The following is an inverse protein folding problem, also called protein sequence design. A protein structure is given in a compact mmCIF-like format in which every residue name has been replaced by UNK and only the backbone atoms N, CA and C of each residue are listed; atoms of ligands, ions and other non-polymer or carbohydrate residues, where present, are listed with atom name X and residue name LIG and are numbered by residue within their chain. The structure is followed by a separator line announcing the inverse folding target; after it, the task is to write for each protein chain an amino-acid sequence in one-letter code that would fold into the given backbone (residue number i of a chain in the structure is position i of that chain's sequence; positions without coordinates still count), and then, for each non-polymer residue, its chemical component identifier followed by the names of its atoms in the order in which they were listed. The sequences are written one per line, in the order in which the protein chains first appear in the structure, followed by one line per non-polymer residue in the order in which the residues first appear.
data_IF_722324082674
#
_entry.id   IF_722324082674
#
_cell.length_a   1.000
_cell.length_b   1.000
_cell.length_c   1.000
_cell.angle_alpha   90.00
_cell.angle_beta   90.00
_cell.angle_gamma   90.00
#
_symmetry.space_group_name_H-M   'P 1'
#
loop_
_entity.id
_entity.type
_entity.pdbx_description
1 polymer ?
#
# COMPACT_ATOMS: atom_id res chain seq x y z
N UNK A 1 48.98 59.19 24.91
CA UNK A 1 47.75 59.18 24.12
C UNK A 1 47.85 57.97 23.64
N UNK A 2 46.20 57.05 24.04
CA UNK A 2 46.27 56.05 23.72
C UNK A 2 45.30 56.02 22.58
N UNK A 3 44.32 54.53 22.11
CA UNK A 3 43.54 54.58 21.30
C UNK A 3 43.89 54.49 19.61
N UNK A 4 43.90 53.32 18.79
CA UNK A 4 42.91 53.21 17.46
C UNK A 4 42.74 51.78 17.66
N UNK A 5 41.95 51.04 18.05
CA UNK A 5 40.81 49.59 17.85
C UNK A 5 40.48 49.60 16.11
N UNK A 6 40.84 49.04 15.47
CA UNK A 6 40.02 48.71 14.40
C UNK A 6 39.73 47.17 13.89
N UNK A 7 38.58 46.50 14.67
CA UNK A 7 38.32 45.05 14.19
C UNK A 7 37.51 44.96 12.97
N UNK A 8 38.28 44.43 11.91
CA UNK A 8 37.41 44.18 10.29
C UNK A 8 38.26 43.14 9.67
N UNK A 9 38.06 41.96 9.37
CA UNK A 9 36.54 41.71 8.70
C UNK A 9 36.62 39.69 8.44
N UNK A 10 35.83 39.12 9.16
CA UNK A 10 34.72 38.25 9.48
C UNK A 10 34.14 37.97 8.19
N UNK A 11 34.70 38.95 6.45
CA UNK A 11 33.83 38.87 5.79
C UNK A 11 34.45 37.89 4.92
N UNK A 12 35.59 37.25 5.29
CA UNK A 12 36.25 36.06 4.16
C UNK A 12 35.63 34.78 4.14
N UNK A 13 34.62 34.35 5.67
CA UNK A 13 34.43 33.15 5.00
C UNK A 13 33.01 32.87 4.18
N UNK A 14 31.88 34.23 3.85
CA UNK A 14 30.97 33.79 3.67
C UNK A 14 31.25 33.75 1.91
N UNK A 15 32.15 34.55 1.52
CA UNK A 15 32.32 34.88 0.01
C UNK A 15 32.70 33.11 -0.63
N UNK A 16 32.70 31.96 0.00
CA UNK A 16 33.15 30.94 -0.60
C UNK A 16 32.16 30.18 -0.75
N UNK A 17 30.64 30.33 -0.51
CA UNK A 17 29.49 29.92 -0.60
C UNK A 17 28.86 29.99 -2.11
N UNK A 18 29.42 30.83 -2.92
CA UNK A 18 28.97 31.52 -4.25
C UNK A 18 29.58 31.03 -4.94
N UNK A 19 29.99 29.40 -5.04
CA UNK A 19 30.46 28.61 -6.34
C UNK A 19 28.95 29.42 -7.23
N UNK A 20 28.98 30.02 -8.07
CA UNK A 20 27.71 30.49 -9.10
C UNK A 20 26.79 28.77 -9.15
N UNK A 21 25.93 28.59 -8.93
CA UNK A 21 24.81 27.09 -9.00
C UNK A 21 24.50 26.52 -7.84
N UNK A 22 25.63 26.58 -6.57
CA UNK A 22 25.56 26.18 -5.89
C UNK A 22 25.09 26.57 -4.22
N UNK A 23 24.53 27.91 -3.97
CA UNK A 23 23.92 28.65 -3.00
C UNK A 23 22.55 28.20 -2.58
N UNK A 24 21.95 27.64 -1.87
CA UNK A 24 20.93 27.62 -1.14
C UNK A 24 19.64 27.86 -2.36
N UNK A 25 19.41 28.89 -2.89
CA UNK A 25 18.81 29.68 -3.78
C UNK A 25 19.36 29.69 -5.38
N UNK A 26 20.33 28.65 -5.66
CA UNK A 26 21.00 28.61 -6.91
C UNK A 26 20.86 28.02 -7.62
N UNK A 27 20.73 27.36 -9.41
CA UNK A 27 20.12 27.18 -9.93
C UNK A 27 20.21 25.58 -9.48
N UNK A 28 21.30 24.85 -9.28
CA UNK A 28 21.42 23.60 -8.40
C UNK A 28 20.55 23.26 -8.12
N UNK A 29 20.38 23.99 -6.68
CA UNK A 29 19.27 23.93 -5.46
C UNK A 29 18.07 23.54 -5.74
N UNK A 30 17.86 24.56 -6.98
CA UNK A 30 16.35 24.40 -7.51
C UNK A 30 16.03 23.20 -8.31
N UNK A 31 17.24 22.56 -9.46
CA UNK A 31 16.81 21.12 -9.88
C UNK A 31 16.45 20.38 -8.77
N UNK A 32 17.37 20.20 -7.96
CA UNK A 32 17.61 19.00 -6.85
C UNK A 32 15.84 19.09 -5.80
N UNK A 33 15.79 20.29 -5.61
CA UNK A 33 13.98 20.56 -4.98
C UNK A 33 13.16 19.61 -6.17
N UNK A 34 13.15 20.29 -7.03
CA UNK A 34 12.17 19.51 -8.54
C UNK A 34 12.73 18.28 -8.29
N UNK A 35 13.73 17.79 -8.34
CA UNK A 35 13.27 16.16 -8.31
C UNK A 35 13.26 15.34 -7.44
N UNK A 36 13.34 16.31 -5.87
CA UNK A 36 12.63 15.55 -4.93
C UNK A 36 11.30 15.64 -4.90
N UNK A 37 10.83 16.86 -5.70
CA UNK A 37 9.82 17.28 -5.65
C UNK A 37 8.60 15.57 -6.42
N UNK A 38 9.34 15.44 -7.43
CA UNK A 38 8.80 15.03 -8.44
C UNK A 38 9.45 13.27 -8.27
N UNK A 39 10.29 12.82 -7.38
CA UNK A 39 10.55 11.19 -6.67
C UNK A 39 9.54 11.45 -4.85
N UNK A 40 9.36 12.19 -4.63
CA UNK A 40 9.11 12.23 -3.20
C UNK A 40 7.53 11.24 -3.20
N UNK A 41 7.33 10.36 -2.09
CA UNK A 41 6.28 9.78 -1.84
C UNK A 41 4.83 10.62 -1.86
N UNK A 42 4.27 10.12 -3.13
CA UNK A 42 2.47 11.05 -2.80
C UNK A 42 1.79 10.54 -1.24
N UNK A 43 0.95 11.39 -1.24
CA UNK A 43 -0.45 10.69 -0.35
C UNK A 43 -0.89 9.34 -1.14
N UNK A 44 -0.99 9.49 -1.96
CA UNK A 44 -1.91 8.31 -2.37
C UNK A 44 -0.88 7.30 -2.25
N UNK A 45 0.10 6.88 -2.58
CA UNK A 45 1.24 6.21 -2.64
C UNK A 45 1.33 5.59 -1.27
N UNK A 46 2.00 6.50 -0.61
CA UNK A 46 1.56 6.22 0.83
C UNK A 46 0.16 5.69 1.34
N UNK A 47 -0.58 5.85 0.80
CA UNK A 47 -2.23 5.12 1.58
C UNK A 47 -2.06 3.57 0.69
N UNK A 48 -1.48 3.43 -0.65
CA UNK A 48 -1.50 2.24 -1.38
C UNK A 48 -0.30 1.18 -0.41
N UNK A 49 0.43 2.21 0.07
CA UNK A 49 1.73 1.27 0.83
C UNK A 49 1.13 0.43 1.79
N UNK A 50 0.29 1.21 2.92
CA UNK A 50 0.13 0.69 3.88
C UNK A 50 -0.98 0.10 3.88
N UNK A 51 -1.71 -0.05 2.86
CA UNK A 51 -3.03 -0.81 2.52
C UNK A 51 -2.78 -2.55 2.13
N UNK A 52 -1.32 -2.35 1.33
CA UNK A 52 -0.29 -3.40 0.75
C UNK A 52 0.05 -4.19 2.09
N UNK A 53 0.75 -3.16 2.77
CA UNK A 53 1.29 -3.84 3.98
C UNK A 53 0.38 -4.79 5.15
N UNK A 54 -0.67 -3.48 5.96
CA UNK A 54 -2.03 -4.61 5.97
C UNK A 54 -2.66 -5.38 5.50
N UNK A 55 -2.27 -5.67 4.53
CA UNK A 55 -2.77 -7.05 3.58
C UNK A 55 -1.71 -8.21 3.73
N UNK A 56 -0.23 -7.57 3.59
CA UNK A 56 0.72 -8.73 3.33
C UNK A 56 0.82 -9.20 5.11
N UNK A 57 0.52 -8.09 6.08
CA UNK A 57 0.82 -8.43 7.97
C UNK A 57 -0.49 -9.43 7.93
N UNK A 58 -2.14 -9.22 7.33
CA UNK A 58 -3.07 -10.16 7.57
C UNK A 58 -2.50 -11.70 6.71
N UNK A 59 -2.25 -11.78 5.93
CA UNK A 59 -1.91 -13.00 5.14
C UNK A 59 -0.63 -13.85 6.05
N UNK A 60 0.51 -12.60 6.61
CA UNK A 60 1.20 -13.42 7.70
C UNK A 60 0.69 -13.82 8.21
N UNK A 61 0.25 -13.39 9.61
CA UNK A 61 -0.72 -13.25 10.86
C UNK A 61 -1.71 -14.59 10.45
N UNK A 62 -2.40 -14.44 9.39
CA UNK A 62 -3.44 -16.03 8.93
C UNK A 62 -2.61 -17.70 9.01
N UNK A 63 -1.43 -17.17 8.31
CA UNK A 63 -0.20 -18.29 8.34
C UNK A 63 0.18 -18.73 9.36
N UNK A 64 0.72 -17.94 9.94
CA UNK A 64 1.42 -18.05 11.30
C UNK A 64 0.71 -17.73 12.75
N UNK A 65 -0.73 -17.86 13.24
CA UNK A 65 -1.86 -17.39 13.89
C UNK A 65 -1.72 -18.39 15.01
N UNK A 66 -0.78 -19.63 15.27
CA UNK A 66 -0.51 -19.95 16.41
C UNK A 66 0.42 -20.21 17.43
N UNK A 67 1.37 -19.37 16.27
CA UNK A 67 3.16 -18.65 16.68
C UNK A 67 2.96 -17.64 16.87
N UNK A 68 3.98 -16.95 17.48
CA UNK A 68 4.32 -15.45 17.85
C UNK A 68 5.40 -15.06 16.62
N UNK A 69 4.68 -14.46 16.23
CA UNK A 69 5.63 -14.12 14.35
C UNK A 69 5.11 -12.30 14.88
N UNK A 70 5.77 -11.78 14.87
CA UNK A 70 6.00 -9.91 14.43
C UNK A 70 6.02 -9.63 12.77
N UNK A 71 5.40 -9.27 12.45
CA UNK A 71 5.09 -8.60 10.84
C UNK A 71 5.41 -7.16 10.94
N UNK A 72 6.96 -6.63 10.52
CA UNK A 72 6.85 -4.84 10.46
C UNK A 72 6.92 -4.72 9.27
N UNK A 73 7.04 -3.64 8.71
CA UNK A 73 7.90 -3.17 7.37
C UNK A 73 9.35 -2.26 7.85
N UNK A 74 10.16 -2.60 6.54
CA UNK A 74 11.31 -2.21 6.78
C UNK A 74 11.95 -1.26 5.61
N UNK A 75 13.12 -1.07 5.78
CA UNK A 75 13.74 -0.24 4.71
C UNK A 75 13.22 0.99 4.11
N UNK A 76 13.26 1.02 2.96
CA UNK A 76 12.41 2.60 2.52
C UNK A 76 11.32 3.35 3.29
N UNK A 77 10.74 2.45 3.67
CA UNK A 77 9.07 2.74 4.26
C UNK A 77 9.29 3.76 5.18
N UNK A 78 10.04 3.64 6.66
CA UNK A 78 10.04 3.77 8.10
C UNK A 78 11.15 5.35 7.01
N UNK A 79 12.04 5.08 6.31
CA UNK A 79 12.51 6.24 5.91
C UNK A 79 12.46 7.67 5.17
N UNK A 80 11.28 7.13 4.35
CA UNK A 80 10.18 8.00 3.52
C UNK A 80 11.33 8.40 2.55
N UNK A 81 12.76 7.41 2.09
CA UNK A 81 13.47 7.21 0.85
C UNK A 81 13.04 6.88 -0.41
N UNK A 82 11.73 6.22 -0.61
CA UNK A 82 11.30 5.60 -1.23
C UNK A 82 10.92 5.97 -2.48
N UNK A 83 10.72 5.52 -4.09
CA UNK A 83 10.65 6.45 -4.71
C UNK A 83 8.91 5.58 -5.46
N UNK A 84 7.91 6.19 -5.96
CA UNK A 84 6.55 6.43 -5.49
C UNK A 84 6.09 4.93 -5.48
N UNK A 85 6.25 4.06 -6.98
CA UNK A 85 6.00 3.18 -7.13
C UNK A 85 7.27 1.85 -6.46
N UNK A 86 8.12 2.16 -5.77
CA UNK A 86 9.20 1.63 -4.79
C UNK A 86 8.58 0.26 -4.24
N UNK A 87 9.36 -0.71 -4.28
CA UNK A 87 9.03 -2.07 -3.23
C UNK A 87 7.96 -1.82 -1.84
N UNK A 88 7.72 -3.07 -1.25
CA UNK A 88 7.73 -3.08 0.74
C UNK A 88 8.33 -4.24 1.43
N UNK A 89 9.44 -3.98 1.78
CA UNK A 89 10.16 -3.95 2.57
C UNK A 89 9.24 -4.82 3.79
N UNK A 90 9.27 -6.32 3.99
CA UNK A 90 8.25 -6.60 5.04
C UNK A 90 9.42 -7.55 5.70
N UNK A 91 9.39 -7.62 7.14
CA UNK A 91 10.36 -8.02 8.02
C UNK A 91 9.23 -9.34 8.60
N UNK A 92 9.86 -10.73 9.14
CA UNK A 92 9.67 -11.17 9.88
C UNK A 92 10.02 -11.72 10.78
N UNK A 93 9.76 -11.60 12.04
CA UNK A 93 10.15 -12.09 13.38
C UNK A 93 9.65 -12.79 14.60
N UNK A 94 10.34 -13.70 14.50
CA UNK A 94 9.31 -15.15 15.33
C UNK A 94 10.67 -16.16 15.71
N UNK A 95 10.06 -17.20 16.49
CA UNK A 95 10.29 -17.93 16.72
C UNK A 95 11.49 -19.04 15.79
N UNK A 96 12.90 -19.28 16.46
CA UNK A 96 14.27 -19.60 15.37
C UNK A 96 13.31 -21.13 14.61
N UNK A 97 12.88 -21.81 15.27
CA UNK A 97 12.53 -23.03 14.70
C UNK A 97 11.19 -23.03 14.07
N UNK A 98 10.75 -21.93 13.79
CA UNK A 98 9.53 -21.76 12.99
C UNK A 98 10.19 -20.89 11.59
N UNK A 99 11.07 -20.14 11.81
CA UNK A 99 11.28 -19.08 10.84
C UNK A 99 12.68 -19.61 10.37
N UNK A 100 13.27 -20.34 10.62
CA UNK A 100 14.43 -21.17 10.43
C UNK A 100 14.07 -22.90 9.74
N UNK A 101 13.25 -23.12 9.68
CA UNK A 101 12.70 -24.52 9.42
C UNK A 101 12.94 -24.96 7.36
N UNK A 102 13.58 -25.18 7.48
CA UNK A 102 13.87 -25.98 5.84
C UNK A 102 14.66 -27.27 5.93
N UNK A 103 14.23 -27.82 4.66
CA UNK A 103 14.66 -29.47 4.82
C UNK A 103 16.16 -29.67 4.83
N UNK A 104 17.32 -28.60 4.33
CA UNK A 104 18.68 -28.55 4.71
C UNK A 104 18.94 -28.50 6.33
N UNK A 105 18.35 -27.73 7.29
CA UNK A 105 18.26 -28.01 8.65
C UNK A 105 17.67 -28.44 9.63
N UNK A 106 16.53 -29.41 9.00
CA UNK A 106 15.84 -29.75 10.01
C UNK A 106 14.96 -30.81 8.59
N UNK A 107 15.49 -31.59 8.17
CA UNK A 107 14.91 -32.74 7.29
C UNK A 107 13.47 -33.68 8.15
N UNK A 108 12.67 -33.27 7.35
CA UNK A 108 11.19 -33.54 7.79
C UNK A 108 10.31 -32.59 8.25
N UNK A 109 11.00 -31.21 8.51
CA UNK A 109 10.01 -29.83 9.10
C UNK A 109 10.01 -29.51 8.02
N UNK A 110 8.35 -28.76 7.85
CA UNK A 110 8.16 -27.90 6.72
C UNK A 110 8.48 -26.58 6.48
N UNK A 111 9.46 -26.17 5.24
CA UNK A 111 10.13 -24.72 5.05
C UNK A 111 8.81 -23.80 5.64
N UNK A 112 9.43 -22.55 6.02
CA UNK A 112 8.10 -21.76 6.58
C UNK A 112 7.67 -20.94 4.80
N UNK A 113 9.08 -20.71 4.28
CA UNK A 113 8.76 -19.79 3.10
C UNK A 113 7.27 -20.69 1.78
N UNK A 114 7.72 -21.96 1.93
CA UNK A 114 6.69 -22.88 0.98
C UNK A 114 5.29 -22.61 1.90
N UNK A 115 5.43 -23.04 3.01
CA UNK A 115 4.38 -23.07 3.89
C UNK A 115 3.37 -21.79 3.67
N UNK A 116 4.21 -20.14 3.98
CA UNK A 116 3.08 -19.25 3.97
C UNK A 116 3.11 -18.83 2.10
N UNK A 117 3.82 -19.29 1.04
CA UNK A 117 3.68 -19.32 -0.35
C UNK A 117 2.10 -20.33 -0.26
N UNK A 118 2.31 -21.37 -0.08
CA UNK A 118 0.74 -22.08 -0.33
C UNK A 118 -0.47 -21.43 0.68
N UNK A 119 0.13 -21.14 1.97
CA UNK A 119 -0.98 -20.25 2.29
C UNK A 119 -1.53 -19.12 1.74
N UNK A 120 -0.73 -18.04 1.17
CA UNK A 120 -1.06 -16.87 0.06
C UNK A 120 -2.17 -17.53 -1.20
N UNK A 121 -1.55 -18.64 -1.93
CA UNK A 121 -2.09 -19.37 -3.11
C UNK A 121 -3.78 -19.55 -2.59
N UNK A 122 -3.78 -20.23 -1.40
CA UNK A 122 -4.98 -20.44 -0.80
C UNK A 122 -5.61 -19.41 -0.63
N UNK A 123 -5.73 -17.96 0.09
CA UNK A 123 -6.07 -17.09 0.57
C UNK A 123 -6.84 -16.01 -1.04
N UNK A 124 -5.98 -16.10 -1.99
CA UNK A 124 -6.32 -15.51 -3.29
C UNK A 124 -6.96 -16.21 -3.95
N UNK A 125 -7.51 -17.65 -3.86
CA UNK A 125 -8.11 -18.49 -4.69
C UNK A 125 -9.32 -18.43 -4.12
N UNK A 126 -9.29 -18.61 -2.67
CA UNK A 126 -10.91 -18.07 -1.73
C UNK A 126 -11.43 -16.52 -2.45
N UNK A 127 -10.63 -15.90 -1.88
CA UNK A 127 -10.79 -14.02 -2.73
C UNK A 127 -11.16 -14.54 -3.96
N UNK A 128 -10.77 -15.28 -5.10
CA UNK A 128 -11.22 -14.55 -6.53
C UNK A 128 -12.47 -15.77 -5.79
N UNK A 129 -12.66 -16.50 -5.68
CA UNK A 129 -14.75 -17.38 -5.54
C UNK A 129 -15.18 -16.56 -4.94
N UNK A 130 -14.87 -15.52 -3.49
CA UNK A 130 -15.79 -14.75 -3.21
C UNK A 130 -16.17 -13.64 -4.10
N UNK A 131 -15.53 -13.18 -5.14
CA UNK A 131 -15.41 -12.04 -5.65
C UNK A 131 -16.27 -12.58 -7.25
N UNK A 132 -16.43 -13.68 -7.85
CA UNK A 132 -17.37 -14.68 -8.82
C UNK A 132 -18.71 -14.65 -7.99
N UNK A 133 -18.82 -14.78 -6.70
CA UNK A 133 -19.93 -14.98 -6.21
C UNK A 133 -20.82 -13.48 -6.13
N UNK A 134 -19.66 -12.79 -5.63
CA UNK A 134 -20.57 -11.21 -5.74
C UNK A 134 -20.83 -10.90 -7.10
N UNK A 135 -20.48 -11.22 -8.01
CA UNK A 135 -20.78 -11.01 -9.17
C UNK A 135 -22.27 -11.97 -9.61
N UNK A 136 -22.38 -13.06 -9.85
CA UNK A 136 -22.82 -13.80 -10.04
C UNK A 136 -24.46 -13.14 -9.56
N UNK A 137 -24.58 -12.73 -7.95
CA UNK A 137 -25.27 -12.49 -7.11
C UNK A 137 -26.22 -10.71 -7.84
N UNK A 138 -24.81 -10.13 -7.79
CA UNK A 138 -25.86 -8.75 -8.79
C UNK A 138 -26.01 -8.82 -10.14
N UNK A 139 -25.98 -9.95 -10.84
CA UNK A 139 -26.69 -9.88 -12.09
C UNK A 139 -27.56 -10.28 -11.80
N UNK A 140 -27.95 -11.65 -10.90
CA UNK A 140 -29.11 -12.40 -10.83
C UNK A 140 -30.49 -11.27 -10.07
N UNK A 141 -29.61 -9.95 -9.38
CA UNK A 141 -30.86 -8.87 -9.03
C UNK A 141 -31.25 -8.16 -10.07
N UNK A 142 -30.25 -7.71 -11.02
CA UNK A 142 -30.54 -7.27 -12.14
C UNK A 142 -31.82 -7.67 -13.07
N UNK A 143 -31.55 -8.99 -13.57
CA UNK A 143 -32.88 -10.27 -13.94
C UNK A 143 -33.73 -9.65 -13.45
N UNK A 144 -33.93 -9.50 -11.52
CA UNK A 144 -35.16 -9.93 -11.26
C UNK A 144 -36.21 -8.82 -11.03
N UNK A 145 -35.18 -7.52 -11.19
CA UNK A 145 -35.91 -6.20 -11.04
C UNK A 145 -37.18 -6.10 -12.24
N UNK A 146 -36.16 -6.37 -13.98
CA UNK A 146 -36.75 -6.65 -14.75
C UNK A 146 -38.46 -7.08 -15.20
N UNK A 147 -38.77 -7.89 -14.35
CA UNK A 147 -39.45 -9.24 -14.59
C UNK A 147 -41.32 -8.34 -13.45
N UNK A 148 -40.56 -7.70 -12.82
CA UNK A 148 -42.08 -7.26 -11.63
C UNK A 148 -42.70 -5.52 -12.62
N UNK A 149 -42.27 -5.29 -13.70
CA UNK A 149 -42.73 -3.99 -14.19
C UNK A 149 -43.81 -4.24 -15.51
N UNK A 150 -44.23 -6.05 -15.76
CA UNK A 150 -45.28 -5.96 -16.58
C UNK A 150 -46.40 -7.08 -16.23
N UNK A 151 -47.30 -6.92 -15.60
CA UNK A 151 -48.72 -6.99 -15.78
C UNK A 151 -49.42 -6.47 -14.99
N UNK A 152 -50.56 -4.94 -15.51
CA UNK A 152 -51.38 -4.37 -14.64
C UNK A 152 -52.58 -4.00 -15.61
N UNK A 153 -53.51 -4.21 -15.81
CA UNK A 153 -54.91 -3.56 -16.07
C UNK A 153 -55.52 -3.05 -17.28
N UNK A 154 -56.91 -4.08 -17.40
CA UNK A 154 -57.69 -3.55 -18.80
C UNK A 154 -59.00 -4.42 -18.82
N UNK A 155 -59.51 -5.19 -18.07
CA UNK A 155 -60.34 -6.25 -18.01
C UNK A 155 -61.74 -5.29 -17.28
N UNK A 156 -62.39 -3.88 -17.88
CA UNK A 156 -63.51 -3.22 -16.63
C UNK A 156 -64.54 -4.18 -17.43
N UNK A 157 -65.20 -5.16 -16.91
CA UNK A 157 -67.00 -5.56 -17.17
C UNK A 157 -67.51 -4.75 -16.75
N UNK A 158 -68.95 -4.65 -17.72
CA UNK A 158 -70.45 -4.48 -16.97
C UNK A 158 -71.45 -4.62 -18.28
N UNK A 159 -72.26 -5.93 -17.97
CA UNK A 159 -73.44 -6.13 -18.76
C UNK A 159 -74.71 -4.81 -17.85
N UNK A 160 -75.33 -4.54 -19.44
CA UNK A 160 -76.71 -4.84 -18.48
C UNK A 160 -77.96 -4.57 -19.40
N UNK A 161 -78.73 -5.02 -19.46
CA UNK A 161 -80.14 -5.44 -20.15
C UNK A 161 -80.92 -4.51 -20.39
N UNK A 162 -82.15 -4.82 -21.08
CA UNK A 162 -83.96 -4.07 -21.25
C UNK A 162 -83.74 -2.77 -21.48
N UNK A 163 -84.91 -2.38 -22.01
CA UNK A 163 -85.79 -2.87 -22.91
C UNK A 163 -86.34 -2.21 -24.40
#
# INVERSE_FOLDING_TARGET
APASSSSSSSASSSARADREGWGSRGPVARLVNELIDSLQPTRQSERRRRAVFAHVASLVNGCFRDENVLVTAFGSVPLRTYLPDGDIDVCLLGPHDVLSSGPLKHPGKEDWTHRLRTHIERAEAEAAARRRRRASERDEGYASDDRSSGSGSGDDASSSSSS
#
